data_IF_083468549536
#
_entry.id   IF_083468549536
#
_cell.length_a   1.000
_cell.length_b   1.000
_cell.length_c   1.000
_cell.angle_alpha   90.00
_cell.angle_beta   90.00
_cell.angle_gamma   90.00
#
_symmetry.space_group_name_H-M   'P 1'
#
loop_
_entity.id
_entity.type
_entity.pdbx_description
1 polymer ?
#
# COMPACT_ATOMS: atom_id res chain seq x y z
N UNK A 1 -0.65 2.93 5.88
CA UNK A 1 -0.30 3.58 4.78
C UNK A 1 0.12 4.84 5.19
N UNK A 2 1.20 5.45 5.19
CA UNK A 2 1.49 7.06 5.68
C UNK A 2 2.52 7.47 4.39
N UNK A 3 2.46 8.85 5.09
CA UNK A 3 3.36 10.18 4.20
C UNK A 3 4.92 10.26 4.06
N UNK A 4 5.18 9.89 2.99
CA UNK A 4 6.79 10.38 2.76
C UNK A 4 7.40 11.52 2.28
N UNK A 5 7.07 12.38 2.84
CA UNK A 5 7.71 14.20 2.57
C UNK A 5 8.29 14.39 1.83
N UNK A 6 9.68 13.53 1.66
CA UNK A 6 10.72 13.86 1.16
C UNK A 6 11.33 12.68 0.12
N UNK A 7 10.05 11.68 -0.22
CA UNK A 7 10.39 10.55 -1.32
C UNK A 7 10.15 11.00 -2.76
N UNK A 8 11.02 10.83 -3.34
CA UNK A 8 10.33 11.39 -4.93
C UNK A 8 9.58 10.65 -5.45
N UNK A 9 8.96 9.68 -5.28
CA UNK A 9 7.53 8.60 -5.63
C UNK A 9 5.89 9.94 -5.47
N UNK A 10 6.06 10.68 -6.72
CA UNK A 10 4.56 10.86 -7.14
C UNK A 10 3.63 9.91 -7.68
N UNK A 11 3.85 8.34 -7.49
CA UNK A 11 3.32 7.46 -7.88
C UNK A 11 2.71 6.81 -6.40
N UNK A 12 0.94 6.43 -6.22
CA UNK A 12 0.21 6.28 -4.88
C UNK A 12 0.67 4.81 -4.88
N UNK A 13 1.25 4.31 -3.62
CA UNK A 13 1.47 3.18 -2.71
C UNK A 13 1.44 2.94 -1.20
N UNK A 14 1.87 2.02 -0.98
CA UNK A 14 1.54 1.48 0.58
C UNK A 14 2.81 0.39 0.95
N UNK A 15 3.19 0.44 1.96
CA UNK A 15 3.68 -0.56 2.63
C UNK A 15 3.26 -1.59 3.20
N UNK A 16 3.83 -2.93 2.76
CA UNK A 16 3.47 -4.18 3.46
C UNK A 16 4.53 -4.59 4.80
N UNK A 17 4.15 -4.64 5.77
CA UNK A 17 4.99 -5.61 6.89
C UNK A 17 4.61 -6.87 7.11
N UNK A 18 6.02 -7.87 7.10
CA UNK A 18 5.55 -9.23 7.70
C UNK A 18 6.52 -9.41 8.45
N UNK A 19 7.01 -10.19 9.69
CA UNK A 19 7.68 -10.13 10.61
C UNK A 19 8.75 -9.38 10.29
N UNK A 20 10.11 -9.96 9.62
CA UNK A 20 11.21 -9.26 9.26
C UNK A 20 11.34 -8.52 8.01
N UNK A 21 10.11 -8.87 6.97
CA UNK A 21 9.99 -8.59 5.60
C UNK A 21 9.22 -7.58 5.65
N UNK A 22 9.44 -6.27 4.46
CA UNK A 22 9.20 -5.21 4.23
C UNK A 22 9.18 -5.14 2.61
N UNK A 23 7.78 -5.37 2.31
CA UNK A 23 7.61 -4.24 0.76
C UNK A 23 6.69 -3.06 0.24
N UNK A 24 7.40 -2.95 -0.72
CA UNK A 24 6.59 -1.56 -1.00
C UNK A 24 5.25 -1.86 -2.61
N UNK A 25 4.04 -1.33 -2.40
CA UNK A 25 3.24 -1.95 -3.59
C UNK A 25 2.79 -0.66 -4.35
N UNK A 26 2.64 -0.36 -5.61
CA UNK A 26 1.67 0.45 -5.98
C UNK A 26 0.80 0.02 -6.13
N UNK A 27 -0.30 1.11 -5.81
CA UNK A 27 -1.48 1.34 -6.36
C UNK A 27 -2.54 1.03 -7.74
N UNK A 28 -1.34 1.67 -8.64
CA UNK A 28 -1.83 1.59 -9.98
C UNK A 28 -0.67 1.78 -11.07
N UNK A 29 -0.57 0.75 -11.90
CA UNK A 29 -0.73 -0.52 -11.02
C UNK A 29 -0.85 -1.34 -10.19
N UNK A 30 -1.15 -2.18 -9.38
CA UNK A 30 -0.79 -3.41 -8.25
C UNK A 30 0.35 -3.69 -8.74
N UNK A 31 1.43 -3.50 -8.13
CA UNK A 31 2.72 -4.36 -8.41
C UNK A 31 3.55 -4.43 -7.20
N UNK A 32 4.39 -5.21 -7.12
CA UNK A 32 5.78 -4.62 -6.16
C UNK A 32 6.71 -3.97 -6.65
N UNK A 33 6.94 -2.89 -6.08
CA UNK A 33 8.04 -1.83 -6.66
C UNK A 33 9.38 -1.82 -5.72
N UNK A 34 9.28 -2.17 -4.35
CA UNK A 34 10.52 -2.46 -3.55
C UNK A 34 9.97 -3.69 -2.92
N UNK A 35 11.51 -3.90 -1.92
CA UNK A 35 11.44 -5.12 -0.71
C UNK A 35 10.77 -6.30 -1.86
N UNK A 36 11.06 -7.01 -0.18
CA UNK A 36 10.08 -8.61 -0.62
C UNK A 36 9.19 -8.71 0.35
N UNK A 37 8.31 -9.97 -0.05
CA UNK A 37 7.54 -10.90 0.94
C UNK A 37 7.70 -12.14 1.00
N UNK A 38 7.15 -13.32 1.81
CA UNK A 38 7.22 -14.55 1.29
C UNK A 38 5.67 -14.66 0.69
N UNK A 39 5.90 -16.03 -0.33
CA UNK A 39 5.29 -16.25 -1.67
C UNK A 39 3.33 -15.61 -1.34
N UNK A 40 3.15 -16.48 -0.04
CA UNK A 40 1.56 -16.63 0.06
C UNK A 40 1.69 -15.35 0.75
N UNK A 41 2.39 -14.27 1.71
CA UNK A 41 1.89 -12.82 1.69
C UNK A 41 1.74 -12.33 1.08
N UNK A 42 2.82 -12.50 0.09
CA UNK A 42 2.78 -11.31 -1.09
C UNK A 42 1.33 -11.95 -2.25
N UNK A 43 0.70 -12.59 -2.28
CA UNK A 43 -0.55 -13.07 -2.71
C UNK A 43 -2.12 -12.32 -2.39
N UNK A 44 -1.53 -12.66 -0.66
CA UNK A 44 -2.72 -11.89 -0.05
C UNK A 44 -2.85 -10.45 0.16
N UNK A 45 -1.32 -9.85 0.18
CA UNK A 45 -1.36 -7.92 -0.18
C UNK A 45 -1.64 -7.89 -1.45
N UNK A 46 -1.36 -8.60 -2.36
CA UNK A 46 -1.82 -8.39 -4.09
C UNK A 46 -3.33 -8.19 -3.91
N UNK A 47 -3.94 -9.42 -3.68
CA UNK A 47 -5.52 -9.86 -3.79
C UNK A 47 -6.39 -9.06 -2.82
N UNK A 48 -5.91 -8.17 -1.27
CA UNK A 48 -6.09 -7.24 -0.52
C UNK A 48 -6.00 -5.86 -1.46
N UNK A 49 -4.72 -5.76 -1.88
CA UNK A 49 -4.80 -4.23 -3.02
C UNK A 49 -5.62 -4.53 -3.96
N UNK A 50 -6.46 -5.52 -4.59
CA UNK A 50 -7.31 -5.13 -5.27
C UNK A 50 -8.36 -5.07 -5.30
N UNK A 51 -8.87 -5.77 -4.46
CA UNK A 51 -10.03 -5.92 -3.66
C UNK A 51 -10.31 -4.18 -2.82
N UNK A 52 -9.52 -3.19 -2.59
CA UNK A 52 -9.72 -2.61 -1.60
C UNK A 52 -8.96 -0.90 -2.25
N UNK A 53 -8.55 -1.39 -3.48
CA UNK A 53 -7.91 -0.33 -4.72
C UNK A 53 -8.42 1.29 -4.41
N UNK A 54 -9.80 1.10 -4.66
CA UNK A 54 -10.58 2.54 -4.15
C UNK A 54 -10.57 2.85 -3.37
N UNK A 55 -10.71 2.38 -1.72
CA UNK A 55 -10.05 3.10 -0.74
C UNK A 55 -9.08 3.39 -0.63
N UNK A 56 -7.62 2.75 -0.85
CA UNK A 56 -6.28 3.12 -1.11
C UNK A 56 -5.90 4.14 -1.72
N UNK A 57 -6.79 4.47 -3.00
CA UNK A 57 -6.29 5.69 -3.35
C UNK A 57 -6.88 6.56 -2.53
N UNK A 58 -7.99 6.87 -2.06
CA UNK A 58 -8.58 7.98 -1.46
C UNK A 58 -7.64 7.90 -0.36
N UNK A 59 -7.13 7.08 0.62
CA UNK A 59 -6.36 7.12 1.56
C UNK A 59 -5.12 7.79 1.68
N UNK A 60 -4.86 7.56 0.46
CA UNK A 60 -3.46 8.16 -1.01
C UNK A 60 -3.78 9.87 -0.98
N UNK A 61 -4.82 10.63 -1.44
CA UNK A 61 -5.30 11.90 -1.67
C UNK A 61 -5.49 12.26 -0.17
N UNK A 62 -6.15 11.46 0.66
CA UNK A 62 -5.81 11.95 2.25
C UNK A 62 -4.93 12.63 2.52
N UNK A 63 -3.69 11.73 2.60
CA UNK A 63 -2.62 11.63 2.78
C UNK A 63 -1.80 12.88 2.19
N UNK A 64 -2.06 13.04 0.65
CA UNK A 64 -1.39 14.79 0.04
C UNK A 64 -2.24 15.66 0.58
N UNK A 65 -3.27 15.27 0.85
CA UNK A 65 -3.86 16.80 1.61
C UNK A 65 -3.45 16.76 3.28
N UNK A 66 -2.56 16.32 3.69
CA UNK A 66 -2.27 16.18 5.23
C UNK A 66 -3.16 15.62 5.92
N UNK A 67 -4.58 14.74 5.70
CA UNK A 67 -4.97 13.87 6.41
C UNK A 67 -4.49 12.70 6.69
N UNK A 68 -5.27 12.31 7.71
CA UNK A 68 -4.81 11.23 7.87
C UNK A 68 -5.75 10.08 7.24
N UNK A 69 -5.59 8.67 6.62
CA UNK A 69 -5.72 7.73 5.81
C UNK A 69 -6.73 7.19 6.83
N UNK A 70 -7.65 6.09 6.63
CA UNK A 70 -8.74 5.81 7.41
C UNK A 70 -8.65 4.06 7.28
N UNK A 71 -9.07 3.06 8.28
CA UNK A 71 -8.99 2.00 8.37
C UNK A 71 -9.69 1.36 7.43
N UNK A 72 -9.01 0.43 6.22
CA UNK A 72 -9.44 -0.48 5.35
C UNK A 72 -9.95 -1.40 6.49
N UNK A 73 -10.99 -2.39 5.52
CA UNK A 73 -11.14 -3.96 5.91
C UNK A 73 -10.15 -4.86 5.93
N UNK A 74 -9.89 -5.97 6.64
CA UNK A 74 -8.60 -6.84 6.29
C UNK A 74 -9.40 -7.86 5.51
N UNK A 75 -8.56 -8.89 4.79
CA UNK A 75 -9.00 -9.69 3.46
C UNK A 75 -10.01 -10.51 4.43
N UNK A 76 -10.98 -11.60 3.64
CA UNK A 76 -11.69 -12.36 4.54
C UNK A 76 -10.63 -13.48 4.06
#
# INVERSE_FOLDING_TARGET
MYAEPFSPHHRPHFHAHYQDAVAVYGLDPVELMAGSLPLRQRRLVEAWCELHRDELMQDWQLLQSGRHPQPIAPLQ
#
